data_IF_029921534844
#
_entry.id   IF_029921534844
#
_cell.length_a   1.000
_cell.length_b   1.000
_cell.length_c   1.000
_cell.angle_alpha   90.00
_cell.angle_beta   90.00
_cell.angle_gamma   90.00
#
_symmetry.space_group_name_H-M   'P 1'
#
loop_
_entity.id
_entity.type
_entity.pdbx_description
1 polymer ?
#
# COMPACT_ATOMS: atom_id res chain seq x y z
N UNK A 1 -19.37 -20.07 1.46
CA UNK A 1 -18.77 -18.78 2.33
C UNK A 1 -17.64 -18.53 1.27
N UNK A 2 -17.27 -17.40 0.57
CA UNK A 2 -16.06 -17.01 -0.41
C UNK A 2 -16.10 -16.03 1.06
N UNK A 3 -14.61 -15.84 1.92
CA UNK A 3 -14.49 -15.18 2.58
C UNK A 3 -13.12 -15.01 1.64
N UNK A 4 -13.07 -13.74 1.10
CA UNK A 4 -12.01 -13.11 -0.26
C UNK A 4 -11.11 -13.14 0.51
N UNK A 5 -9.94 -14.41 0.29
CA UNK A 5 -8.86 -14.51 0.67
C UNK A 5 -7.89 -12.90 0.18
N UNK A 6 -7.96 -11.77 0.15
CA UNK A 6 -6.69 -11.48 -0.48
C UNK A 6 -5.72 -10.69 0.25
N UNK A 7 -4.97 -11.03 -1.02
CA UNK A 7 -3.50 -11.00 -0.42
C UNK A 7 -2.72 -9.78 -0.46
N UNK A 8 -2.23 -9.72 0.86
CA UNK A 8 -1.46 -8.26 1.04
C UNK A 8 0.10 -8.39 1.24
N UNK A 9 0.89 -7.10 0.70
CA UNK A 9 2.12 -7.38 0.53
C UNK A 9 2.41 -6.07 1.11
N UNK A 10 2.85 -6.04 2.70
CA UNK A 10 3.14 -5.06 3.46
C UNK A 10 5.46 -5.18 3.59
N UNK A 11 5.23 -4.16 3.08
CA UNK A 11 6.99 -3.14 3.09
C UNK A 11 7.19 -2.33 3.72
N UNK A 12 7.75 -2.65 4.91
CA UNK A 12 8.25 -1.67 5.87
C UNK A 12 9.74 -1.37 5.90
N UNK A 13 10.40 -0.16 5.43
CA UNK A 13 11.49 0.42 4.97
C UNK A 13 12.22 1.61 6.05
N UNK A 14 13.53 1.20 6.08
CA UNK A 14 14.58 2.02 6.82
C UNK A 14 15.44 3.30 5.28
N UNK A 15 14.66 4.24 4.99
CA UNK A 15 15.77 4.93 4.08
C UNK A 15 16.99 5.51 4.28
N UNK A 16 18.26 5.18 3.56
CA UNK A 16 18.93 6.16 3.93
C UNK A 16 19.48 7.79 4.23
N UNK A 17 19.27 8.66 4.79
CA UNK A 17 19.13 9.81 4.75
C UNK A 17 19.91 10.86 3.64
N UNK A 18 20.14 10.23 2.68
CA UNK A 18 19.86 10.96 1.03
C UNK A 18 19.42 10.29 0.76
N UNK A 19 18.62 9.54 1.22
CA UNK A 19 17.76 9.11 -0.41
C UNK A 19 16.24 9.57 -0.47
N UNK A 20 16.44 9.63 -1.59
CA UNK A 20 15.27 10.59 -2.56
C UNK A 20 13.39 9.94 -2.09
N UNK A 21 13.26 10.11 -1.00
CA UNK A 21 12.27 9.38 -1.17
C UNK A 21 10.67 10.13 -2.12
N UNK A 22 10.78 11.43 -2.08
CA UNK A 22 9.87 11.64 -3.28
C UNK A 22 9.72 11.03 -4.29
N UNK A 23 11.12 10.98 -5.17
CA UNK A 23 11.14 10.23 -6.04
C UNK A 23 10.74 8.96 -6.19
N UNK A 24 11.05 8.04 -5.37
CA UNK A 24 10.69 6.27 -4.70
C UNK A 24 9.11 6.39 -4.75
N UNK A 25 8.32 7.99 -4.12
CA UNK A 25 6.70 7.39 -3.70
C UNK A 25 6.34 7.95 -5.64
N UNK A 26 6.82 8.64 -6.09
CA UNK A 26 6.44 8.90 -7.42
C UNK A 26 6.63 8.00 -8.19
N UNK A 27 7.88 7.28 -8.15
CA UNK A 27 7.82 5.75 -8.58
C UNK A 27 7.18 4.86 -7.74
N UNK A 28 6.44 4.76 -7.04
CA UNK A 28 5.86 3.78 -6.48
C UNK A 28 4.02 4.01 -7.02
N UNK A 29 3.81 5.62 -7.45
CA UNK A 29 2.03 5.65 -7.62
C UNK A 29 2.14 5.36 -9.00
N UNK A 30 3.33 5.81 -9.90
CA UNK A 30 3.20 5.21 -11.38
C UNK A 30 3.56 3.99 -11.40
N UNK A 31 4.47 2.85 -10.72
CA UNK A 31 4.20 1.82 -10.60
C UNK A 31 2.93 1.11 -10.59
N UNK A 32 2.23 1.56 -9.18
CA UNK A 32 0.57 1.20 -9.29
C UNK A 32 -0.62 2.00 -10.24
N UNK A 33 -0.57 2.96 -10.50
CA UNK A 33 -1.05 3.62 -11.82
C UNK A 33 -1.09 2.57 -13.15
N UNK A 34 0.37 2.06 -13.00
CA UNK A 34 0.54 1.25 -14.51
C UNK A 34 0.22 -0.13 -14.46
N UNK A 35 -0.45 -0.67 -13.02
CA UNK A 35 0.01 -2.37 -12.53
C UNK A 35 -1.75 -2.37 -11.81
N UNK A 36 -2.60 -2.68 -13.11
CA UNK A 36 -4.20 -2.78 -12.83
C UNK A 36 -4.29 -3.72 -11.53
N UNK A 37 -3.32 -4.97 -11.50
CA UNK A 37 -3.75 -5.80 -10.67
C UNK A 37 -3.40 -5.40 -8.86
N UNK A 38 -2.84 -4.12 -9.10
CA UNK A 38 -3.12 -3.46 -7.65
C UNK A 38 -4.52 -3.29 -7.00
N UNK A 39 -5.12 -3.91 -6.54
CA UNK A 39 -6.67 -3.03 -5.92
C UNK A 39 -6.24 -2.02 -5.38
N UNK A 40 -5.88 -2.12 -4.05
CA UNK A 40 -5.56 -0.80 -3.08
C UNK A 40 -3.93 -1.12 -2.86
N UNK A 41 -3.33 0.47 -2.90
CA UNK A 41 -2.14 0.81 -2.47
C UNK A 41 -2.57 1.91 -1.51
N UNK A 42 -1.61 1.67 -0.54
CA UNK A 42 -1.87 2.43 0.97
C UNK A 42 -0.20 2.57 1.55
N UNK A 43 0.53 4.05 1.57
CA UNK A 43 1.42 3.98 2.17
C UNK A 43 1.70 5.35 2.94
N UNK A 44 2.59 4.92 4.28
CA UNK A 44 2.88 6.19 4.68
C UNK A 44 4.49 6.35 5.53
N UNK A 45 4.33 7.68 6.03
CA UNK A 45 5.75 7.99 6.83
C UNK A 45 5.70 7.57 8.03
N UNK A 46 6.24 7.33 8.87
CA UNK A 46 5.67 6.90 10.32
C UNK A 46 6.52 7.95 11.09
N UNK A 47 5.44 9.01 11.60
CA UNK A 47 5.22 9.85 12.41
C UNK A 47 5.45 9.92 13.34
N UNK A 48 4.49 8.73 14.11
CA UNK A 48 3.76 8.85 15.57
C UNK A 48 4.11 8.07 16.62
N UNK A 49 5.47 7.17 15.83
CA UNK A 49 6.20 5.84 16.40
C UNK A 49 6.93 6.56 17.60
N UNK A 50 7.28 5.98 18.92
CA UNK A 50 8.28 6.61 19.48
C UNK A 50 9.93 5.62 18.94
N UNK A 51 11.15 6.05 19.23
CA UNK A 51 12.20 5.76 18.67
C UNK A 51 12.44 4.34 18.51
N UNK A 52 11.99 4.12 19.87
CA UNK A 52 12.67 2.76 21.03
C UNK A 52 11.80 1.45 19.83
N UNK A 53 10.53 1.59 19.16
CA UNK A 53 9.96 0.77 18.37
C UNK A 53 9.92 0.60 17.41
N UNK A 54 10.27 1.67 16.65
CA UNK A 54 10.61 2.10 15.16
C UNK A 54 11.96 0.92 14.37
N UNK A 55 12.53 -0.14 15.28
CA UNK A 55 13.24 -0.24 15.26
C UNK A 55 14.56 0.46 13.85
N UNK A 56 14.06 1.32 14.01
CA UNK A 56 14.96 2.26 12.73
C UNK A 56 14.01 2.41 11.69
N UNK A 57 12.82 1.53 11.53
CA UNK A 57 11.75 1.79 10.21
C UNK A 57 11.03 2.78 10.32
N UNK A 58 11.01 3.87 8.92
CA UNK A 58 10.66 5.30 9.07
C UNK A 58 9.38 5.32 7.97
N UNK A 59 9.17 4.34 7.38
CA UNK A 59 7.73 4.58 6.01
C UNK A 59 7.26 2.63 6.02
N UNK A 60 6.21 2.77 6.07
CA UNK A 60 5.29 1.65 5.58
C UNK A 60 4.43 1.56 4.45
N UNK A 61 4.41 0.37 2.88
CA UNK A 61 3.82 0.50 2.03
C UNK A 61 3.01 -1.23 2.38
N UNK A 62 1.49 -0.83 1.85
CA UNK A 62 0.98 -1.95 1.78
C UNK A 62 0.08 -2.18 0.59
N UNK A 63 0.50 -3.02 -0.28
CA UNK A 63 -0.49 -3.32 -1.19
C UNK A 63 -1.35 -4.27 -1.40
N UNK A 64 -2.67 -4.59 -1.67
CA UNK A 64 -3.29 -5.28 -1.59
C UNK A 64 -4.09 -5.99 -3.33
N UNK A 65 -3.74 -6.96 -3.09
CA UNK A 65 -4.10 -7.75 -4.23
C UNK A 65 -5.17 -8.70 -4.73
N UNK A 66 -5.85 -9.48 -5.20
CA UNK A 66 -6.75 -10.10 -5.30
C UNK A 66 -6.68 -11.66 -4.80
N UNK A 67 -5.50 -12.25 -5.23
CA UNK A 67 -4.88 -13.52 -5.16
C UNK A 67 -3.44 -13.51 -4.83
N UNK A 68 -3.19 -14.60 -4.70
CA UNK A 68 -1.45 -14.83 -4.84
C UNK A 68 -0.88 -14.65 -5.93
N UNK A 69 -1.63 -15.26 -7.09
CA UNK A 69 -1.15 -15.18 -8.67
C UNK A 69 -1.07 -13.62 -9.03
N UNK A 70 -2.05 -12.71 -8.51
CA UNK A 70 -1.95 -11.18 -9.09
C UNK A 70 -0.47 -10.70 -8.42
N UNK A 71 -0.38 -10.94 -7.14
CA UNK A 71 1.27 -10.53 -6.25
C UNK A 71 2.23 -11.27 -7.32
N UNK A 72 2.33 -12.64 -7.40
CA UNK A 72 3.42 -13.04 -8.31
C UNK A 72 3.43 -12.50 -9.23
N UNK A 73 2.71 -12.32 -10.18
CA UNK A 73 2.29 -11.26 -11.63
C UNK A 73 3.51 -10.05 -11.15
N UNK A 74 2.88 -9.42 -10.24
CA UNK A 74 2.94 -7.89 -9.87
C UNK A 74 4.76 -8.22 -9.71
N UNK A 75 4.97 -8.87 -8.91
CA UNK A 75 6.27 -9.27 -8.36
C UNK A 75 7.41 -9.62 -9.27
N UNK A 76 7.09 -10.38 -10.60
CA UNK A 76 7.64 -10.51 -12.05
C UNK A 76 7.40 -9.41 -12.91
N UNK A 77 6.91 -8.66 -12.78
CA UNK A 77 6.64 -7.53 -13.52
C UNK A 77 7.51 -6.55 -13.79
N UNK A 78 8.15 -6.05 -15.17
CA UNK A 78 9.56 -5.68 -15.14
C UNK A 78 9.45 -4.25 -14.24
N UNK A 79 8.61 -3.47 -14.61
CA UNK A 79 9.04 -2.23 -13.75
C UNK A 79 8.69 -2.97 -12.66
N UNK A 80 8.26 -3.56 -11.80
CA UNK A 80 8.15 -3.54 -10.48
C UNK A 80 9.98 -4.43 -9.68
N UNK A 81 10.61 -5.04 -10.71
CA UNK A 81 11.96 -5.36 -10.87
C UNK A 81 12.88 -4.09 -10.92
N UNK A 82 12.77 -3.19 -11.70
CA UNK A 82 13.58 -1.91 -12.07
C UNK A 82 13.31 -1.07 -10.71
N UNK A 83 11.66 -0.98 -10.52
CA UNK A 83 11.83 0.24 -9.00
C UNK A 83 12.26 -1.14 -7.82
N UNK A 84 12.41 -2.80 -8.01
CA UNK A 84 12.63 -2.79 -6.76
C UNK A 84 14.21 -3.06 -6.31
N UNK A 85 15.32 -2.55 -7.84
CA UNK A 85 16.41 -2.35 -7.99
C UNK A 85 16.67 -1.24 -7.35
N UNK A 86 16.50 -0.10 -7.70
CA UNK A 86 16.14 1.78 -6.94
C UNK A 86 15.73 1.70 -6.09
N UNK A 87 14.80 1.26 -5.28
CA UNK A 87 14.42 0.85 -4.15
C UNK A 87 15.31 0.34 -3.08
N UNK A 88 15.55 -0.71 -3.39
CA UNK A 88 16.90 -1.14 -2.60
C UNK A 88 18.30 -0.36 -2.26
N UNK A 89 18.45 0.26 -3.22
CA UNK A 89 20.00 1.25 -3.42
C UNK A 89 19.89 2.64 -2.62
N UNK A 90 18.68 2.44 -2.42
CA UNK A 90 17.89 3.91 -1.32
C UNK A 90 17.44 3.75 0.12
N UNK A 91 17.46 1.98 0.17
CA UNK A 91 17.25 1.49 1.30
C UNK A 91 18.30 1.13 2.17
N UNK A 92 18.45 1.53 3.60
CA UNK A 92 19.27 0.94 4.59
C UNK A 92 19.14 -0.31 5.14
N UNK A 93 17.26 -0.54 5.25
CA UNK A 93 16.46 -1.88 5.69
C UNK A 93 15.15 -2.16 5.50
N UNK A 94 15.19 -2.90 5.16
CA UNK A 94 13.88 -3.24 4.61
C UNK A 94 13.33 -4.73 5.33
N UNK A 95 11.95 -4.79 5.64
CA UNK A 95 11.40 -5.72 6.19
C UNK A 95 9.64 -5.73 5.05
N UNK A 96 9.63 -6.98 4.45
CA UNK A 96 8.39 -7.58 3.77
C UNK A 96 7.54 -8.31 4.59
N UNK A 97 6.46 -8.73 4.16
CA UNK A 97 5.84 -9.49 4.94
C UNK A 97 4.29 -9.88 3.53
N UNK A 98 4.75 -10.96 3.23
CA UNK A 98 3.12 -11.64 2.22
C UNK A 98 2.65 -12.27 2.93
N UNK A 99 1.00 -11.63 2.96
CA UNK A 99 -0.02 -12.65 3.40
C UNK A 99 -1.06 -13.09 3.18
N UNK A 100 -1.48 -13.86 3.28
CA UNK A 100 -2.94 -13.59 2.77
C UNK A 100 -3.85 -12.98 4.04
N UNK A 101 -4.67 -12.26 3.81
CA UNK A 101 -5.68 -11.59 4.79
C UNK A 101 -6.63 -12.01 5.30
N UNK A 102 -6.66 -11.91 6.75
CA UNK A 102 -8.60 -12.90 7.02
C UNK A 102 -8.82 -11.70 8.04
N UNK A 103 -9.62 -11.08 7.43
CA UNK A 103 -10.61 -9.97 7.34
C UNK A 103 -11.85 -10.27 8.56
N UNK A 104 -11.11 -11.02 10.32
CA UNK A 104 -12.14 -11.28 11.04
C UNK A 104 -13.10 -10.46 11.67
N UNK A 105 -12.78 -8.85 11.57
CA UNK A 105 -13.81 -7.50 11.47
C UNK A 105 -14.19 -7.19 10.37
N UNK A 106 -15.38 -6.91 9.71
CA UNK A 106 -15.32 -6.24 8.38
C UNK A 106 -15.17 -4.86 8.55
N UNK A 107 -14.94 -4.27 7.36
CA UNK A 107 -14.53 -3.10 7.57
C UNK A 107 -15.99 -2.29 8.00
N UNK A 108 -15.21 -1.43 8.60
CA UNK A 108 -16.71 0.05 8.77
C UNK A 108 -17.24 -0.03 7.42
N UNK A 109 -18.30 -0.68 7.39
CA UNK A 109 -19.24 0.02 6.00
C UNK A 109 -19.88 1.20 6.20
N UNK A 110 -18.82 2.48 5.06
CA UNK A 110 -19.11 4.02 4.94
C UNK A 110 -20.54 3.56 4.80
N UNK A 111 -21.19 4.23 5.74
CA UNK A 111 -22.88 4.31 5.52
C UNK A 111 -22.65 6.09 4.86
N UNK A 112 -22.68 5.86 3.52
CA UNK A 112 -23.12 6.55 2.40
C UNK A 112 -24.76 6.79 2.58
N UNK A 113 -24.55 7.88 3.60
CA UNK A 113 -25.98 9.05 3.91
C UNK A 113 -26.59 9.06 2.51
N UNK A 114 -27.81 8.59 2.18
CA UNK A 114 -28.13 9.34 1.29
C UNK A 114 -28.56 10.84 1.44
N UNK A 115 -27.55 11.29 0.63
CA UNK A 115 -28.25 12.59 0.21
C UNK A 115 -29.31 12.75 -0.19
N UNK A 116 -30.30 13.74 0.75
CA UNK A 116 -31.43 14.01 1.07
C UNK A 116 -31.57 15.06 -0.75
N UNK A 117 -32.06 14.28 -1.82
CA UNK A 117 -32.61 15.54 -1.98
C UNK A 117 -33.60 16.56 -1.61
N UNK A 118 -33.06 17.85 -1.16
CA UNK A 118 -33.86 19.28 -0.68
C UNK A 118 -33.95 19.65 -2.16
N UNK A 119 -34.77 19.20 -3.26
CA UNK A 119 -35.31 20.47 -3.92
C UNK A 119 -36.31 21.76 -3.17
N UNK A 120 -35.51 22.46 -3.43
CA UNK A 120 -36.21 24.24 -2.58
C UNK A 120 -37.74 24.50 -3.04
N UNK A 121 -38.57 25.10 -2.15
CA UNK A 121 -39.98 25.16 -2.63
C UNK A 121 -39.57 26.59 -3.61
N UNK A 122 -40.26 25.81 -4.77
CA UNK A 122 -40.93 27.50 -5.29
C UNK A 122 -42.09 27.79 -4.84
N UNK A 123 -41.87 28.74 -4.50
CA UNK A 123 -43.14 29.98 -4.52
C UNK A 123 -42.97 31.10 -3.26
#
# INVERSE_FOLDING_TARGET
MQMADEFKHLVLVKFKEDAAVEDILKGMEKLVSEVDIVKSFVWGKDTESHEMLRQGLTHAFLMTFNSKDDHTAFASHPKHLEFSASFSTAIEKAVLLDFPSIAVKPPAMEVKTPAMDVKPPTA
#
